data_IF_032293666597
#
_entry.id   IF_032293666597
#
_cell.length_a   1.000
_cell.length_b   1.000
_cell.length_c   1.000
_cell.angle_alpha   90.00
_cell.angle_beta   90.00
_cell.angle_gamma   90.00
#
_symmetry.space_group_name_H-M   'P 1'
#
loop_
_entity.id
_entity.type
_entity.pdbx_description
1 polymer ?
#
# COMPACT_ATOMS: atom_id res chain seq x y z
N UNK A 1 8.27 4.69 -1.01
CA UNK A 1 7.48 4.94 -1.52
C UNK A 1 7.67 5.57 -3.35
N UNK A 2 7.94 6.86 -3.19
CA UNK A 2 7.81 7.67 -4.37
C UNK A 2 9.57 7.43 -5.32
N UNK A 3 10.40 7.05 -4.40
CA UNK A 3 11.65 6.61 -5.34
C UNK A 3 11.15 5.33 -6.08
N UNK A 4 10.59 4.52 -5.10
CA UNK A 4 9.93 3.16 -6.28
C UNK A 4 9.23 3.60 -7.20
N UNK A 5 8.62 4.19 -7.18
CA UNK A 5 7.16 4.57 -8.04
C UNK A 5 7.99 5.42 -9.21
N UNK A 6 9.08 6.20 -8.97
CA UNK A 6 10.48 6.53 -9.92
C UNK A 6 11.04 5.88 -10.56
N UNK A 7 11.71 4.90 -10.19
CA UNK A 7 12.39 3.55 -10.41
C UNK A 7 11.99 2.82 -11.31
N UNK A 8 10.25 2.75 -10.93
CA UNK A 8 9.53 1.20 -12.37
C UNK A 8 9.17 2.30 -13.34
N UNK A 9 8.78 4.06 -12.69
CA UNK A 9 8.53 4.71 -13.99
C UNK A 9 9.15 6.28 -14.16
N UNK A 10 10.23 6.10 -14.72
CA UNK A 10 10.98 7.34 -14.60
C UNK A 10 10.61 8.57 -15.04
N UNK A 11 9.50 8.42 -16.06
CA UNK A 11 8.88 9.48 -16.46
C UNK A 11 7.37 10.07 -15.58
N UNK A 12 7.06 9.34 -14.46
CA UNK A 12 6.14 9.40 -13.67
C UNK A 12 5.78 10.77 -12.73
N UNK A 13 5.13 11.75 -13.03
CA UNK A 13 4.94 13.18 -12.93
C UNK A 13 4.53 13.19 -11.31
N UNK A 14 5.06 13.20 -9.80
CA UNK A 14 4.89 12.98 -8.88
C UNK A 14 4.44 14.41 -8.29
N UNK A 15 4.53 15.01 -9.04
CA UNK A 15 4.04 16.89 -9.46
C UNK A 15 2.34 17.19 -9.48
N UNK A 16 2.47 15.86 -9.87
CA UNK A 16 0.82 15.51 -10.10
C UNK A 16 -0.06 14.95 -8.79
N UNK A 17 0.36 14.45 -7.96
CA UNK A 17 -0.37 13.99 -7.05
C UNK A 17 -0.88 14.84 -6.16
N UNK A 18 -1.90 14.51 -5.42
CA UNK A 18 -2.78 15.34 -4.08
C UNK A 18 -2.53 15.14 -2.82
N UNK A 19 -2.17 13.59 -3.07
CA UNK A 19 -2.36 12.72 -1.38
C UNK A 19 -1.62 11.45 -1.77
N UNK A 20 -1.31 11.55 -0.74
CA UNK A 20 0.36 10.13 -0.72
C UNK A 20 0.25 9.81 0.67
N UNK A 21 -0.04 8.19 1.13
CA UNK A 21 -0.30 7.51 1.92
C UNK A 21 -0.15 6.68 2.02
N UNK A 22 -0.62 5.50 3.02
CA UNK A 22 -0.53 3.73 3.44
C UNK A 22 -1.74 4.19 3.56
N UNK A 23 -2.29 2.57 3.48
CA UNK A 23 -3.40 1.79 3.11
C UNK A 23 -4.77 1.75 4.48
N UNK A 24 -3.15 1.79 5.59
CA UNK A 24 -3.81 1.84 7.22
C UNK A 24 -3.86 3.24 7.58
N UNK A 25 -3.45 4.32 7.25
CA UNK A 25 -3.58 5.59 7.24
C UNK A 25 -4.63 5.87 7.00
N UNK A 26 -5.07 5.39 5.74
CA UNK A 26 -6.03 5.96 5.11
C UNK A 26 -7.59 5.26 5.61
N UNK A 27 -7.22 4.24 5.58
CA UNK A 27 -8.06 3.27 6.51
C UNK A 27 -8.88 3.77 7.96
N UNK A 28 -7.66 4.61 8.38
CA UNK A 28 -7.75 5.46 9.98
C UNK A 28 -8.93 6.48 9.57
N UNK A 29 -8.81 7.38 8.37
CA UNK A 29 -9.07 8.66 8.41
C UNK A 29 -10.97 8.06 7.76
N UNK A 30 -10.90 6.87 6.58
CA UNK A 30 -12.47 6.71 6.55
C UNK A 30 -13.16 6.20 7.36
N UNK A 31 -12.53 5.32 8.62
CA UNK A 31 -12.84 4.85 9.74
C UNK A 31 -13.72 5.86 10.42
N UNK A 32 -12.78 7.18 10.46
CA UNK A 32 -13.24 8.29 11.76
C UNK A 32 -14.25 9.15 10.77
N UNK A 33 -13.92 8.95 9.24
CA UNK A 33 -14.86 10.00 8.63
C UNK A 33 -16.53 9.33 8.64
N UNK A 34 -16.94 8.02 9.37
CA UNK A 34 -17.85 6.93 9.21
C UNK A 34 -18.42 7.19 10.80
N UNK A 35 -18.06 7.62 11.67
CA UNK A 35 -17.94 7.88 13.02
C UNK A 35 -17.50 7.28 14.26
N UNK A 36 -16.51 6.65 13.69
CA UNK A 36 -16.05 5.51 14.33
C UNK A 36 -15.32 6.82 15.54
N UNK A 37 -15.06 6.02 17.05
CA UNK A 37 -13.69 6.98 17.95
C UNK A 37 -12.84 6.56 18.37
N UNK A 38 -12.39 5.45 17.99
CA UNK A 38 -11.03 4.72 18.16
C UNK A 38 -10.06 5.96 18.27
N UNK A 39 -9.01 6.13 18.85
CA UNK A 39 -7.89 7.22 18.52
C UNK A 39 -7.15 6.69 17.57
N UNK A 40 -6.26 7.33 17.02
CA UNK A 40 -5.91 7.05 15.80
C UNK A 40 -4.49 8.16 16.00
N UNK A 41 -3.31 8.20 15.49
CA UNK A 41 -2.17 9.07 14.58
C UNK A 41 -1.66 8.94 13.53
N UNK A 42 -1.26 10.09 13.13
CA UNK A 42 -0.32 10.34 11.82
C UNK A 42 0.12 11.69 11.60
N UNK A 43 1.47 11.32 11.16
CA UNK A 43 2.06 12.97 10.69
C UNK A 43 1.76 13.43 9.61
N UNK A 44 0.82 14.65 9.19
CA UNK A 44 0.48 15.29 8.15
C UNK A 44 1.97 16.35 7.55
N UNK A 45 2.05 16.02 6.30
CA UNK A 45 3.48 17.04 5.90
C UNK A 45 2.56 17.33 4.65
N UNK A 46 3.00 18.72 3.71
CA UNK A 46 2.25 19.49 2.76
C UNK A 46 3.91 19.98 1.93
N UNK A 47 4.09 19.09 1.06
CA UNK A 47 5.21 19.27 -0.04
C UNK A 47 4.48 20.14 -1.04
N UNK A 48 4.31 21.65 -1.23
CA UNK A 48 3.62 22.37 -3.00
C UNK A 48 1.81 21.85 -2.62
N UNK A 49 1.57 21.37 -3.28
CA UNK A 49 0.27 20.92 -3.16
C UNK A 49 -0.10 19.63 -2.83
N UNK A 50 0.89 18.19 -2.49
CA UNK A 50 0.96 17.34 -2.30
C UNK A 50 0.93 17.38 -1.04
N UNK A 51 -0.55 16.70 -0.32
CA UNK A 51 -0.28 16.05 1.26
C UNK A 51 0.26 14.70 1.68
N UNK A 52 1.24 14.62 2.47
CA UNK A 52 1.27 13.36 2.25
C UNK A 52 0.97 12.58 4.15
N UNK A 53 0.31 11.84 4.26
CA UNK A 53 0.02 11.16 5.12
C UNK A 53 0.67 10.02 5.96
N UNK A 54 1.75 10.22 6.77
CA UNK A 54 2.52 9.26 7.38
C UNK A 54 2.33 8.76 8.57
N UNK A 55 2.13 7.34 8.69
CA UNK A 55 1.85 6.51 9.58
C UNK A 55 2.71 6.50 10.92
N UNK A 56 2.41 6.66 11.45
CA UNK A 56 3.11 7.22 12.98
C UNK A 56 2.78 5.62 13.32
N UNK A 57 4.26 4.53 13.43
CA UNK A 57 4.64 3.21 13.69
C UNK A 57 4.90 3.00 15.21
N UNK A 58 3.99 2.85 16.43
CA UNK A 58 4.47 2.33 17.69
C UNK A 58 5.50 1.05 17.85
N UNK A 59 5.82 0.64 16.51
CA UNK A 59 6.23 -0.82 17.25
C UNK A 59 7.75 -0.90 17.59
N UNK A 60 7.95 -1.65 18.79
CA UNK A 60 9.09 -1.43 19.06
C UNK A 60 9.33 -3.49 18.09
N UNK A 61 10.28 -2.94 17.18
CA UNK A 61 10.94 -4.15 15.99
C UNK A 61 11.65 -4.91 16.97
N UNK A 62 11.15 -5.92 17.15
CA UNK A 62 12.03 -6.97 17.88
C UNK A 62 13.62 -6.98 16.87
N UNK A 63 14.96 -7.51 17.31
CA UNK A 63 16.17 -6.74 16.93
C UNK A 63 16.12 -8.13 15.95
N UNK A 64 15.26 -9.25 15.99
CA UNK A 64 15.43 -10.03 14.98
C UNK A 64 14.27 -10.33 13.53
N UNK A 65 13.63 -9.18 13.53
CA UNK A 65 12.68 -8.54 12.56
C UNK A 65 13.47 -7.94 11.78
N UNK A 66 14.48 -7.37 12.09
CA UNK A 66 15.86 -6.30 11.13
C UNK A 66 15.53 -7.44 9.37
N UNK A 67 15.83 -8.46 9.30
CA UNK A 67 15.48 -9.25 7.91
C UNK A 67 14.33 -10.23 7.17
N UNK A 68 13.27 -9.13 7.78
CA UNK A 68 11.59 -9.19 7.42
C UNK A 68 11.74 -8.79 6.00
N UNK A 69 11.50 -9.48 4.70
CA UNK A 69 10.48 -9.41 4.07
C UNK A 69 8.85 -9.10 3.72
N UNK A 70 8.22 -7.74 3.05
CA UNK A 70 7.63 -7.57 2.67
C UNK A 70 7.13 -6.55 1.55
N UNK A 71 6.13 -7.48 0.97
CA UNK A 71 5.37 -7.11 -0.17
C UNK A 71 4.68 -6.34 -0.45
N UNK A 72 5.21 -5.39 -0.59
CA UNK A 72 4.38 -3.63 -0.85
C UNK A 72 3.58 -3.76 -2.42
N UNK A 73 2.65 -2.70 -2.31
CA UNK A 73 2.52 -2.13 -3.71
C UNK A 73 1.81 -0.97 -3.46
N UNK A 74 2.21 -0.19 -4.95
CA UNK A 74 1.57 0.99 -5.12
C UNK A 74 0.43 1.18 -5.53
N UNK A 75 -0.34 2.03 -5.88
CA UNK A 75 -1.52 1.99 -6.42
C UNK A 75 -2.04 4.00 -6.79
N UNK A 76 -2.24 4.24 -7.57
CA UNK A 76 -2.79 5.42 -8.20
C UNK A 76 -4.27 5.07 -9.16
N UNK A 77 -5.32 5.97 -7.88
CA UNK A 77 -6.29 6.34 -8.72
C UNK A 77 -6.80 7.65 -8.01
N UNK A 78 -7.93 8.35 -8.77
CA UNK A 78 -8.64 9.09 -8.04
C UNK A 78 -10.08 9.26 -7.45
N UNK A 79 -9.84 10.18 -6.35
CA UNK A 79 -11.18 10.01 -5.71
C UNK A 79 -11.68 11.94 -5.12
N UNK A 80 -12.36 11.94 -5.46
CA UNK A 80 -12.84 13.45 -5.33
C UNK A 80 -12.17 14.29 -6.17
N UNK A 81 -11.36 14.24 -7.38
CA UNK A 81 -10.99 14.74 -8.25
C UNK A 81 -9.55 15.13 -7.68
N UNK A 82 -8.98 14.04 -6.82
CA UNK A 82 -7.37 13.98 -5.73
C UNK A 82 -7.06 13.12 -6.54
N UNK A 83 -5.40 13.19 -7.30
CA UNK A 83 -4.60 11.80 -7.57
C UNK A 83 -4.22 11.52 -6.06
N UNK A 84 -4.36 10.19 -5.88
CA UNK A 84 -4.24 9.81 -4.60
C UNK A 84 -3.15 8.42 -5.10
N UNK A 85 -2.08 8.48 -4.51
CA UNK A 85 -1.15 7.37 -4.41
C UNK A 85 -1.33 6.80 -2.85
N UNK A 86 -1.65 5.62 -2.90
CA UNK A 86 -1.70 4.68 -1.84
C UNK A 86 -0.79 3.69 -1.73
N UNK A 87 0.14 3.35 -0.71
CA UNK A 87 1.06 2.19 -0.40
C UNK A 87 0.13 0.66 0.61
N UNK A 88 0.23 0.26 0.31
CA UNK A 88 0.06 -1.24 1.09
C UNK A 88 0.20 -2.52 0.68
N UNK A 89 0.54 -3.47 1.66
CA UNK A 89 0.54 -4.89 1.75
C UNK A 89 -0.93 -5.62 1.13
N UNK A 90 -0.03 -6.41 0.09
CA UNK A 90 -1.28 -7.80 -0.44
C UNK A 90 -0.71 -8.73 0.07
N UNK A 91 -1.96 -9.67 0.60
CA UNK A 91 -1.65 -10.66 1.57
C UNK A 91 -1.49 -12.16 0.12
N UNK A 92 -1.58 -12.20 -0.97
CA UNK A 92 -1.10 -13.02 -2.25
C UNK A 92 -2.09 -12.47 -3.67
N UNK A 93 -1.69 -13.46 -4.65
CA UNK A 93 -2.44 -13.60 -5.98
C UNK A 93 -2.85 -14.48 -6.31
N UNK A 94 -3.79 -14.47 -7.12
CA UNK A 94 -4.43 -16.03 -7.95
C UNK A 94 -4.19 -15.93 -8.69
N UNK A 95 -3.15 -17.03 -9.34
CA UNK A 95 -2.29 -17.50 -10.24
C UNK A 95 -3.08 -17.88 -11.51
N UNK A 96 -4.37 -18.10 -11.65
CA UNK A 96 -5.47 -18.55 -13.25
C UNK A 96 -5.75 -17.50 -13.27
N UNK A 97 -5.67 -16.38 -12.97
CA UNK A 97 -6.27 -14.75 -12.93
C UNK A 97 -5.14 -14.47 -13.33
N UNK A 98 -3.91 -14.30 -13.74
CA UNK A 98 -2.83 -14.03 -14.27
C UNK A 98 -2.77 -13.90 -16.01
N UNK A 99 -3.16 -13.14 -16.73
CA UNK A 99 -3.48 -13.67 -18.67
C UNK A 99 -1.43 -14.59 -18.55
N UNK A 100 -1.85 -15.62 -19.14
CA UNK A 100 -0.63 -16.21 -19.77
C UNK A 100 0.02 -15.05 -21.11
N UNK A 101 1.48 -15.13 -20.92
CA UNK A 101 2.21 -14.48 -21.57
C UNK A 101 1.82 -14.59 -23.02
N UNK A 102 1.00 -14.09 -23.62
CA UNK A 102 0.77 -14.37 -25.23
C UNK A 102 -0.87 -13.30 -26.01
N UNK A 103 -1.58 -12.98 -25.27
CA UNK A 103 -2.43 -11.70 -25.65
C UNK A 103 -2.37 -10.95 -24.82
N UNK A 104 -1.88 -9.65 -25.70
CA UNK A 104 -1.75 -7.98 -24.96
C UNK A 104 -1.95 -7.58 -23.91
N UNK A 105 -1.02 -5.96 -23.72
CA UNK A 105 -1.66 -5.47 -24.81
C UNK A 105 -0.14 -4.04 -25.00
N UNK A 106 -0.31 -3.62 -26.22
CA UNK A 106 0.68 -2.39 -26.11
C UNK A 106 -0.35 -1.36 -25.18
N UNK A 107 0.75 -0.39 -24.22
CA UNK A 107 0.45 0.62 -24.04
C UNK A 107 1.49 1.55 -24.72
N UNK A 108 0.43 2.58 -25.52
CA UNK A 108 0.95 3.72 -26.40
C UNK A 108 1.60 4.89 -25.20
N UNK A 109 2.54 5.07 -25.29
CA UNK A 109 3.00 6.57 -25.11
C UNK A 109 3.24 7.56 -25.93
N UNK A 110 2.29 8.68 -25.38
CA UNK A 110 2.69 10.04 -26.02
C UNK A 110 3.32 11.08 -25.07
N UNK A 111 3.91 12.21 -25.85
CA UNK A 111 5.08 12.95 -24.65
C UNK A 111 4.42 14.42 -24.20
N UNK A 112 4.91 14.95 -23.73
CA UNK A 112 5.40 16.81 -23.58
C UNK A 112 4.50 17.53 -22.41
N UNK A 113 5.63 17.83 -21.69
CA UNK A 113 5.28 18.97 -20.74
C UNK A 113 5.56 19.34 -19.47
N UNK A 114 6.85 19.82 -19.15
CA UNK A 114 7.44 21.04 -18.07
C UNK A 114 7.52 19.64 -16.64
N UNK A 115 8.69 19.67 -16.52
CA UNK A 115 9.74 19.47 -15.28
C UNK A 115 9.87 19.97 -14.02
N UNK A 116 9.41 19.49 -13.19
CA UNK A 116 9.41 19.94 -11.29
C UNK A 116 10.43 19.00 -11.43
N UNK A 117 11.62 19.47 -10.38
CA UNK A 117 12.77 18.25 -10.22
C UNK A 117 11.88 17.36 -9.32
N UNK A 118 12.41 16.26 -9.52
CA UNK A 118 11.83 15.01 -9.21
C UNK A 118 13.12 14.81 -7.66
N UNK A 119 14.32 15.46 -7.61
CA UNK A 119 15.45 15.11 -6.41
C UNK A 119 14.91 16.22 -5.74
N UNK A 120 13.88 17.39 -5.92
CA UNK A 120 14.11 18.66 -4.42
C UNK A 120 12.75 17.86 -3.43
N UNK A 121 11.68 17.00 -4.70
CA UNK A 121 10.96 16.23 -3.81
C UNK A 121 11.18 14.89 -2.79
N UNK A 122 12.38 14.27 -3.74
CA UNK A 122 12.65 13.41 -2.57
C UNK A 122 13.57 13.56 -1.43
N UNK A 123 14.26 14.70 -1.82
CA UNK A 123 15.19 15.32 -0.65
C UNK A 123 14.10 15.59 0.09
N UNK A 124 13.25 16.58 -0.26
CA UNK A 124 12.27 16.95 0.58
C UNK A 124 11.53 15.78 1.86
N UNK A 125 11.26 14.66 1.17
CA UNK A 125 10.91 13.55 1.67
C UNK A 125 11.62 12.88 2.18
N UNK A 126 13.11 12.32 2.10
CA UNK A 126 13.94 12.19 2.85
C UNK A 126 13.99 13.25 3.91
N UNK A 127 14.32 14.76 3.95
CA UNK A 127 14.09 15.25 4.93
C UNK A 127 13.17 15.41 6.15
N UNK A 128 11.61 14.94 5.70
CA UNK A 128 10.52 14.52 6.05
C UNK A 128 10.53 13.20 7.61
N UNK A 129 11.96 12.42 7.28
CA UNK A 129 11.44 10.81 6.95
C UNK A 129 12.30 11.22 8.88
N UNK A 130 11.29 11.46 9.57
CA UNK A 130 11.84 11.49 11.20
C UNK A 130 12.51 9.92 11.57
N UNK A 131 13.72 10.06 11.35
CA UNK A 131 14.43 9.25 12.28
C UNK A 131 14.38 9.03 14.10
N UNK A 132 13.85 7.87 14.59
CA UNK A 132 13.40 8.02 15.69
C UNK A 132 14.37 6.89 15.70
N UNK A 133 15.53 7.69 15.97
CA UNK A 133 16.80 7.45 17.55
C UNK A 133 18.27 8.47 16.97
N UNK A 134 18.17 9.72 17.24
CA UNK A 134 19.48 9.93 17.83
C UNK A 134 19.92 8.95 18.82
N UNK A 135 20.26 8.19 18.56
CA UNK A 135 21.34 7.18 19.68
C UNK A 135 22.83 8.52 19.60
N UNK A 136 23.31 8.72 20.62
CA UNK A 136 24.84 9.31 20.75
C UNK A 136 25.61 8.83 19.67
N UNK A 137 26.00 9.80 18.92
CA UNK A 137 27.06 9.68 17.81
C UNK A 137 28.40 8.74 18.54
N UNK A 138 28.54 7.54 18.52
CA UNK A 138 29.45 6.75 18.38
C UNK A 138 29.78 6.33 17.09
N UNK A 139 31.02 7.26 16.50
CA UNK A 139 31.94 7.41 15.38
C UNK A 139 32.16 5.41 15.22
N UNK A 140 31.69 4.90 14.00
CA UNK A 140 31.89 3.74 13.98
C UNK A 140 31.40 3.98 12.21
N UNK A 141 32.06 3.44 11.78
CA UNK A 141 32.72 3.78 9.90
C UNK A 141 31.93 2.96 9.26
N UNK A 142 30.42 3.01 9.46
CA UNK A 142 29.37 1.79 8.44
C UNK A 142 29.11 2.70 7.50
N UNK A 143 30.37 3.09 6.51
CA UNK A 143 29.28 2.76 5.06
C UNK A 143 28.45 2.90 4.86
N UNK A 144 27.49 4.05 4.91
CA UNK A 144 26.06 4.24 4.50
C UNK A 144 25.89 3.36 3.31
N UNK A 145 25.36 1.83 3.35
CA UNK A 145 25.01 1.40 2.30
C UNK A 145 24.40 1.33 1.43
N UNK A 146 24.46 2.25 0.52
CA UNK A 146 23.44 2.69 -0.30
C UNK A 146 22.30 1.59 -0.68
N UNK A 147 21.24 2.15 -0.78
CA UNK A 147 20.00 1.48 -0.93
C UNK A 147 20.15 0.55 -2.32
N UNK A 148 20.14 -0.57 -2.29
CA UNK A 148 20.78 -1.34 -4.10
C UNK A 148 18.66 -1.42 -4.23
N UNK A 149 19.27 -1.51 -5.36
CA UNK A 149 17.19 -1.28 -5.91
C UNK A 149 17.68 -1.93 -7.56
N UNK A 150 17.13 -3.34 -7.31
CA UNK A 150 17.12 -4.57 -8.67
C UNK A 150 15.71 -4.48 -9.32
N UNK A 151 15.83 -4.49 -10.47
CA UNK A 151 14.10 -4.50 -10.83
C UNK A 151 14.03 -6.20 -10.95
N UNK A 152 12.90 -6.69 -10.43
CA UNK A 152 12.91 -8.93 -10.08
C UNK A 152 11.57 -8.82 -10.19
N UNK A 153 11.06 -10.07 -10.49
CA UNK A 153 9.92 -10.70 -10.70
C UNK A 153 8.86 -10.73 -11.61
N UNK A 154 7.94 -10.54 -11.53
CA UNK A 154 6.39 -10.57 -12.67
C UNK A 154 5.53 -9.63 -12.40
N UNK A 155 4.95 -8.77 -12.97
CA UNK A 155 3.97 -7.43 -12.48
C UNK A 155 2.95 -8.70 -12.59
N UNK A 156 2.11 -8.48 -11.00
CA UNK A 156 0.52 -8.79 -11.08
C UNK A 156 -0.41 -7.94 -11.11
N UNK A 157 -1.37 -8.25 -12.24
CA UNK A 157 -2.33 -7.04 -12.56
C UNK A 157 -3.40 -7.17 -11.00
N UNK A 158 -3.99 -6.14 -10.88
CA UNK A 158 -4.68 -5.91 -9.72
C UNK A 158 -5.84 -6.67 -9.76
N UNK A 159 -6.43 -7.12 -10.89
CA UNK A 159 -7.47 -8.34 -10.36
C UNK A 159 -7.57 -9.42 -9.81
N UNK A 160 -6.08 -10.06 -9.87
CA UNK A 160 -5.22 -10.90 -9.10
C UNK A 160 -5.28 -11.43 -8.16
N UNK A 161 -4.55 -9.91 -7.61
CA UNK A 161 -4.66 -9.21 -6.09
C UNK A 161 -5.66 -10.07 -4.72
N UNK A 162 -5.57 -10.55 -4.23
CA UNK A 162 -6.69 -10.62 -2.46
C UNK A 162 -5.88 -10.19 -1.70
N UNK A 163 -6.65 -10.14 -0.32
CA UNK A 163 -6.51 -9.62 0.80
C UNK A 163 -7.19 -11.10 1.74
N UNK A 164 -6.64 -11.57 3.14
CA UNK A 164 -6.87 -12.46 3.11
C UNK A 164 -7.32 -12.36 4.55
N UNK A 165 -8.45 -13.15 5.29
CA UNK A 165 -8.48 -12.90 7.16
C UNK A 165 -8.61 -14.46 6.96
N UNK A 166 -8.44 -14.46 8.56
CA UNK A 166 -8.34 -15.90 9.30
C UNK A 166 -9.20 -16.02 10.10
N UNK A 167 -10.27 -16.54 10.90
CA UNK A 167 -11.30 -16.56 11.18
C UNK A 167 -11.28 -18.05 12.40
N UNK A 168 -11.38 -18.33 13.64
CA UNK A 168 -11.51 -19.53 14.14
C UNK A 168 -13.24 -19.78 14.36
N UNK A 169 -13.54 -21.22 14.18
CA UNK A 169 -14.71 -21.19 14.02
C UNK A 169 -15.88 -21.04 12.78
N UNK A 170 -17.38 -22.11 13.20
CA UNK A 170 -17.99 -21.65 11.70
C UNK A 170 -18.29 -20.11 12.15
N UNK A 171 -17.87 -19.22 12.16
CA UNK A 171 -18.62 -18.09 12.23
C UNK A 171 -19.40 -17.41 11.15
N UNK A 172 -20.66 -17.42 10.92
CA UNK A 172 -21.71 -17.59 9.81
C UNK A 172 -21.76 -16.11 9.73
N UNK A 173 -21.17 -15.27 10.26
CA UNK A 173 -21.40 -13.46 9.80
C UNK A 173 -20.65 -13.28 8.60
N UNK A 174 -20.22 -14.21 7.52
CA UNK A 174 -19.46 -13.86 6.44
C UNK A 174 -19.85 -12.34 6.02
N UNK A 175 -21.36 -11.87 5.82
CA UNK A 175 -21.78 -10.87 5.15
C UNK A 175 -20.95 -9.74 6.22
N UNK A 176 -21.11 -9.71 7.28
CA UNK A 176 -20.64 -8.74 8.58
C UNK A 176 -19.19 -8.58 8.02
N UNK A 177 -18.47 -9.49 7.92
CA UNK A 177 -16.90 -9.66 7.60
C UNK A 177 -16.37 -9.21 6.50
N UNK A 178 -17.47 -8.96 5.56
CA UNK A 178 -17.33 -8.65 4.07
C UNK A 178 -17.45 -7.26 4.25
N UNK A 179 -18.88 -6.52 4.77
CA UNK A 179 -19.08 -5.17 5.04
C UNK A 179 -17.95 -4.46 5.94
N UNK A 180 -17.23 -4.98 6.73
CA UNK A 180 -16.06 -4.71 7.76
C UNK A 180 -14.76 -4.49 6.98
N UNK A 181 -14.80 -5.57 6.17
CA UNK A 181 -13.37 -5.31 5.31
C UNK A 181 -13.66 -4.52 4.10
N UNK A 182 -15.00 -3.82 3.87
CA UNK A 182 -14.86 -2.94 2.81
C UNK A 182 -14.37 -1.99 2.36
N UNK A 183 -14.43 -1.23 3.50
CA UNK A 183 -13.39 0.17 3.59
C UNK A 183 -11.92 -0.15 3.27
N UNK A 184 -11.51 -0.98 3.95
CA UNK A 184 -9.87 -1.55 3.76
C UNK A 184 -9.66 -1.98 2.47
N UNK A 185 -10.47 -2.68 1.32
CA UNK A 185 -10.37 -3.57 -0.08
C UNK A 185 -10.51 -2.51 -0.92
N UNK A 186 -12.15 -1.57 -0.50
CA UNK A 186 -12.12 -0.28 -1.45
C UNK A 186 -10.61 0.58 -1.51
N UNK A 187 -10.07 1.53 0.02
CA UNK A 187 -9.16 2.15 -0.19
C UNK A 187 -7.96 1.42 -0.83
N UNK A 188 -7.79 -0.09 -1.04
CA UNK A 188 -6.56 -0.62 -1.73
C UNK A 188 -6.92 -1.28 -2.49
N UNK A 189 -8.31 -0.47 -3.44
CA UNK A 189 -8.37 -1.26 -4.79
C UNK A 189 -8.22 -3.10 -4.78
N UNK A 190 -8.93 -3.91 -3.73
CA UNK A 190 -8.37 -4.83 -3.86
C UNK A 190 -9.59 -5.84 -4.19
N UNK A 191 -9.73 -5.97 -5.49
CA UNK A 191 -11.11 -6.80 -5.61
C UNK A 191 -11.64 -8.32 -5.08
N UNK A 192 -10.33 -8.88 -4.55
CA UNK A 192 -10.75 -10.30 -4.13
C UNK A 192 -10.37 -9.88 -2.53
N UNK A 193 -11.43 -11.36 -1.63
CA UNK A 193 -11.23 -10.64 -0.44
C UNK A 193 -11.14 -12.64 -0.46
N UNK A 194 -10.04 -13.16 0.50
CA UNK A 194 -10.32 -14.60 1.06
C UNK A 194 -10.51 -14.87 2.35
N UNK A 195 -11.51 -15.48 2.83
CA UNK A 195 -11.64 -15.77 4.34
C UNK A 195 -11.31 -17.42 4.47
N UNK A 196 -10.68 -17.40 4.93
CA UNK A 196 -10.01 -19.02 5.72
C UNK A 196 -10.61 -19.29 7.09
N UNK A 197 -11.74 -19.98 7.38
CA UNK A 197 -11.92 -20.33 8.23
C UNK A 197 -11.26 -21.67 9.20
N UNK A 198 -10.74 -21.65 10.31
CA UNK A 198 -9.89 -22.61 11.32
C UNK A 198 -10.83 -23.49 12.06
N UNK A 199 -10.78 -24.76 12.41
CA UNK A 199 -10.94 -25.31 13.82
C UNK A 199 -9.58 -25.60 14.06
N UNK A 200 -9.44 -24.99 15.20
CA UNK A 200 -8.15 -25.55 15.85
C UNK A 200 -6.65 -25.46 15.58
N UNK A 201 -6.40 -24.79 14.21
CA UNK A 201 -5.39 -24.65 13.32
C UNK A 201 -5.97 -25.25 11.81
N UNK A 202 -6.63 -25.93 12.09
CA UNK A 202 -6.57 -26.57 10.71
C UNK A 202 -8.03 -25.72 10.20
N UNK A 203 -7.72 -25.37 8.74
CA UNK A 203 -8.51 -25.15 7.94
C UNK A 203 -9.35 -25.69 6.99
N UNK A 204 -10.73 -25.71 7.39
CA UNK A 204 -11.78 -26.11 6.70
C UNK A 204 -12.85 -25.82 5.58
N UNK A 205 -13.01 -24.37 5.63
CA UNK A 205 -14.13 -23.98 4.74
C UNK A 205 -13.25 -22.45 4.55
N UNK A 206 -12.54 -22.36 3.09
CA UNK A 206 -11.75 -21.53 2.64
C UNK A 206 -13.15 -21.16 1.26
N UNK A 207 -12.53 -19.27 1.36
CA UNK A 207 -13.97 -18.34 0.38
C UNK A 207 -13.35 -17.27 0.12
N UNK A 208 -13.40 -17.66 -1.58
CA UNK A 208 -12.62 -16.58 -2.35
C UNK A 208 -13.77 -15.50 -2.87
N UNK A 209 -14.27 -14.47 -2.23
CA UNK A 209 -14.96 -13.78 -3.43
C UNK A 209 -14.45 -12.11 -3.71
N UNK A 210 -15.28 -12.28 -4.80
CA UNK A 210 -14.76 -10.89 -5.70
C UNK A 210 -16.06 -10.28 -5.60
N UNK A 211 -15.00 -8.81 -4.73
CA UNK A 211 -16.14 -7.68 -4.08
C UNK A 211 -16.09 -6.39 -4.87
N UNK A 212 -15.72 -6.65 -6.25
CA UNK A 212 -15.66 -5.56 -7.28
C UNK A 212 -16.84 -4.67 -7.40
N UNK A 213 -18.37 -5.70 -7.40
CA UNK A 213 -19.74 -4.69 -7.09
C UNK A 213 -19.37 -4.25 -6.07
N UNK A 214 -19.23 -4.01 -4.86
CA UNK A 214 -19.27 -3.72 -4.00
C UNK A 214 -18.31 -2.66 -3.99
N UNK A 215 -17.32 -1.99 -4.39
CA UNK A 215 -15.88 -1.38 -4.59
C UNK A 215 -16.71 -0.19 -5.52
N UNK A 216 -17.39 -0.26 -6.27
CA UNK A 216 -17.73 0.43 -7.30
C UNK A 216 -19.05 1.53 -6.55
N UNK A 217 -19.86 1.43 -5.40
CA UNK A 217 -20.66 2.08 -5.12
C UNK A 217 -19.67 3.52 -4.31
#
# INVERSE_FOLDING_TARGET
MIRAKLVDKPDYRVGDLDVVGCGSTLGNILRFARGDTLPFRMLVEAIGHTVFLIRMENSPWDKDAWESESHQRLINYQFANMNVLVRFEADGFLPDLIPEPGIAAQENSSPGEKHMDSEDLLSSIAAATISTNQAPVTTDDRRSSALEISQCGRHSPQCAIFDLKTRSGKTHDFEILQEQMHPRLWIRQTPRFLLACHNAGRFEDIRVLDVREDLEQ
#
